data_IF_687261059866
#
_entry.id   IF_687261059866
#
_cell.length_a   1.000
_cell.length_b   1.000
_cell.length_c   1.000
_cell.angle_alpha   90.00
_cell.angle_beta   90.00
_cell.angle_gamma   90.00
#
_symmetry.space_group_name_H-M   'P 1'
#
loop_
_entity.id
_entity.type
_entity.pdbx_description
1 polymer ?
#
# COMPACT_ATOMS: atom_id res chain seq x y z
N UNK A 1 57.57 -35.75 -36.24
CA UNK A 1 55.97 -35.01 -36.83
C UNK A 1 55.12 -35.81 -36.15
N UNK A 2 55.01 -35.71 -35.14
CA UNK A 2 53.38 -36.15 -34.36
C UNK A 2 53.57 -35.31 -32.79
N UNK A 3 52.10 -34.40 -32.80
CA UNK A 3 51.73 -33.69 -31.79
C UNK A 3 51.01 -34.05 -30.74
N UNK A 4 51.98 -34.14 -29.42
CA UNK A 4 50.94 -34.41 -28.46
C UNK A 4 50.12 -33.27 -27.77
N UNK A 5 48.56 -33.58 -28.24
CA UNK A 5 47.44 -33.59 -28.80
C UNK A 5 46.51 -34.57 -27.71
N UNK A 6 46.77 -34.83 -26.34
CA UNK A 6 45.77 -35.33 -25.68
C UNK A 6 45.80 -34.91 -24.08
N UNK A 7 45.93 -33.63 -23.79
CA UNK A 7 45.39 -33.16 -22.48
C UNK A 7 43.68 -32.83 -21.93
N UNK A 8 43.21 -33.68 -20.85
CA UNK A 8 42.14 -33.12 -20.16
C UNK A 8 40.50 -33.64 -20.46
N UNK A 9 40.42 -34.73 -20.68
CA UNK A 9 39.13 -35.51 -20.49
C UNK A 9 38.87 -35.72 -18.97
N UNK A 10 38.00 -35.29 -18.46
CA UNK A 10 37.62 -36.35 -17.42
C UNK A 10 37.28 -36.38 -16.22
N UNK A 11 37.58 -34.79 -15.52
CA UNK A 11 36.97 -33.94 -14.02
C UNK A 11 36.04 -32.89 -14.22
N UNK A 12 34.72 -33.82 -14.99
CA UNK A 12 33.34 -32.08 -14.94
C UNK A 12 32.42 -32.68 -14.03
N UNK A 13 32.15 -33.80 -13.62
CA UNK A 13 30.73 -33.73 -12.76
C UNK A 13 30.40 -33.68 -11.53
N UNK A 14 31.78 -33.76 -10.94
CA UNK A 14 31.22 -33.28 -9.01
C UNK A 14 31.23 -31.83 -9.18
N UNK A 15 31.70 -30.94 -9.99
CA UNK A 15 32.32 -29.32 -9.83
C UNK A 15 30.72 -28.86 -10.54
N UNK A 16 30.52 -29.44 -11.62
CA UNK A 16 28.70 -29.04 -12.23
C UNK A 16 27.92 -29.59 -11.15
N UNK A 17 27.30 -30.57 -10.49
CA UNK A 17 26.55 -30.64 -9.20
C UNK A 17 26.67 -30.12 -8.28
N UNK A 18 27.92 -29.97 -7.81
CA UNK A 18 28.15 -28.47 -6.55
C UNK A 18 27.21 -27.20 -6.99
N UNK A 19 27.95 -26.82 -8.48
CA UNK A 19 27.13 -25.82 -9.05
C UNK A 19 25.78 -25.53 -9.17
N UNK A 20 25.32 -26.86 -9.69
CA UNK A 20 23.70 -26.40 -9.69
C UNK A 20 22.79 -26.59 -8.45
N UNK A 21 23.60 -27.39 -7.03
CA UNK A 21 22.61 -27.25 -5.99
C UNK A 21 23.21 -25.75 -5.28
N UNK A 22 24.17 -25.14 -5.68
CA UNK A 22 24.01 -23.82 -5.01
C UNK A 22 23.57 -22.99 -5.44
N UNK A 23 23.35 -22.72 -6.90
CA UNK A 23 22.15 -22.44 -7.42
C UNK A 23 20.84 -22.45 -7.12
N UNK A 24 20.52 -23.62 -7.00
CA UNK A 24 19.39 -23.87 -6.66
C UNK A 24 18.88 -23.18 -5.21
N UNK A 25 19.56 -23.52 -4.30
CA UNK A 25 19.78 -23.09 -2.60
C UNK A 25 19.56 -21.33 -3.20
N UNK A 26 20.88 -20.94 -3.96
CA UNK A 26 20.30 -19.33 -3.79
C UNK A 26 19.00 -18.51 -4.45
N UNK A 27 18.60 -19.19 -6.16
CA UNK A 27 17.36 -19.30 -6.21
C UNK A 27 15.97 -19.40 -5.47
N UNK A 28 16.09 -20.23 -4.25
CA UNK A 28 15.07 -20.55 -3.23
C UNK A 28 15.29 -19.53 -2.30
N UNK A 29 15.97 -18.92 -1.92
CA UNK A 29 16.85 -17.96 -1.03
C UNK A 29 16.05 -16.60 -1.77
N UNK A 30 16.43 -16.12 -2.80
CA UNK A 30 15.82 -15.06 -3.42
C UNK A 30 14.45 -15.11 -3.54
N UNK A 31 13.58 -15.87 -3.74
CA UNK A 31 12.08 -16.43 -4.14
C UNK A 31 11.44 -16.42 -2.74
N UNK A 32 12.24 -16.99 -1.48
CA UNK A 32 11.96 -16.53 -0.02
C UNK A 32 11.69 -15.11 0.23
N UNK A 33 12.69 -14.05 -0.10
CA UNK A 33 13.30 -12.95 0.23
C UNK A 33 12.33 -12.16 -0.31
N UNK A 34 11.77 -12.50 -1.81
CA UNK A 34 10.87 -11.65 -2.58
C UNK A 34 9.62 -11.75 -1.87
N UNK A 35 8.61 -12.67 -1.71
CA UNK A 35 7.72 -13.42 -1.00
C UNK A 35 7.81 -12.63 0.60
N UNK A 36 8.64 -12.07 0.84
CA UNK A 36 8.66 -11.78 2.43
C UNK A 36 9.14 -10.30 2.13
N UNK A 37 9.74 -9.79 1.59
CA UNK A 37 10.11 -8.71 1.18
C UNK A 37 9.13 -7.52 0.21
N UNK A 38 8.17 -8.75 -0.25
CA UNK A 38 7.48 -8.08 -1.57
C UNK A 38 6.84 -6.68 -0.39
N UNK A 39 6.79 -5.58 -1.12
CA UNK A 39 6.90 -4.23 -0.53
C UNK A 39 5.73 -3.80 0.10
N UNK A 40 5.61 -4.16 1.56
CA UNK A 40 3.92 -3.71 2.42
C UNK A 40 3.49 -2.62 1.45
N UNK A 41 1.94 -2.55 1.64
CA UNK A 41 1.07 -1.71 1.25
C UNK A 41 1.39 -0.32 2.46
N UNK A 42 1.90 0.56 3.01
CA UNK A 42 2.01 1.28 3.84
C UNK A 42 1.22 2.31 3.69
N UNK A 43 0.68 2.40 4.70
CA UNK A 43 -0.94 3.36 4.65
C UNK A 43 0.46 4.54 4.92
N UNK A 44 -0.26 5.84 3.89
CA UNK A 44 0.59 7.14 3.93
C UNK A 44 -0.06 7.85 5.41
N UNK A 45 0.75 8.12 6.24
CA UNK A 45 0.29 8.72 7.57
C UNK A 45 0.13 10.33 7.02
N UNK A 46 0.83 10.73 6.18
CA UNK A 46 0.59 12.38 5.31
C UNK A 46 -1.06 12.54 5.06
N UNK A 47 -0.99 11.68 4.06
CA UNK A 47 -2.39 11.13 3.78
C UNK A 47 -3.99 11.12 4.63
N UNK A 48 -3.41 10.03 5.32
CA UNK A 48 -4.65 10.33 6.27
C UNK A 48 -4.38 11.64 7.66
N UNK A 49 -3.34 12.12 7.61
CA UNK A 49 -3.46 13.10 8.57
C UNK A 49 -4.50 14.21 7.53
N UNK A 50 -4.22 14.49 6.45
CA UNK A 50 -4.95 15.37 5.49
C UNK A 50 -6.76 14.79 5.35
N UNK A 51 -6.79 13.72 5.11
CA UNK A 51 -7.91 13.37 5.22
C UNK A 51 -8.81 13.97 5.91
N UNK A 52 -10.41 14.50 5.58
CA UNK A 52 -11.34 14.72 6.88
C UNK A 52 -11.90 13.38 7.25
N UNK A 53 -11.94 12.29 6.66
CA UNK A 53 -12.49 11.12 7.09
C UNK A 53 -11.81 10.12 6.27
N UNK A 54 -11.50 8.96 7.37
CA UNK A 54 -10.71 7.54 6.79
C UNK A 54 -12.12 6.52 6.60
N UNK A 55 -12.27 5.59 5.60
CA UNK A 55 -13.18 4.79 5.79
C UNK A 55 -12.28 3.48 5.53
N UNK A 56 -13.04 2.04 5.99
CA UNK A 56 -13.05 0.76 5.17
C UNK A 56 -14.13 0.91 4.69
N UNK A 57 -13.96 0.45 3.30
CA UNK A 57 -15.41 0.25 2.60
C UNK A 57 -15.44 -1.11 1.49
N UNK A 58 -16.57 -1.63 1.43
CA UNK A 58 -16.51 -2.46 -0.22
C UNK A 58 -16.89 -1.69 -1.48
N UNK A 59 -15.98 -2.19 -2.34
CA UNK A 59 -16.58 -1.41 -3.31
C UNK A 59 -17.61 -2.03 -4.46
N UNK A 60 -19.02 -1.52 -3.89
CA UNK A 60 -19.86 -2.41 -4.77
C UNK A 60 -19.90 -2.00 -5.80
N UNK A 61 -19.73 -1.01 -6.50
CA UNK A 61 -19.46 -0.83 -8.44
C UNK A 61 -18.61 0.09 -8.44
N UNK A 62 -17.43 -0.28 -9.57
CA UNK A 62 -16.49 1.03 -10.02
C UNK A 62 -16.92 1.58 -11.05
N UNK A 63 -18.02 1.42 -11.89
CA UNK A 63 -18.61 2.53 -12.74
C UNK A 63 -19.08 3.39 -12.13
N UNK A 64 -20.28 3.20 -11.42
CA UNK A 64 -20.91 4.46 -10.50
C UNK A 64 -20.00 4.64 -9.65
N UNK A 65 -18.68 4.54 -9.72
CA UNK A 65 -17.80 4.93 -8.16
C UNK A 65 -18.62 4.65 -6.63
N UNK A 66 -19.17 4.04 -6.72
CA UNK A 66 -19.87 3.84 -5.07
C UNK A 66 -19.23 2.84 -4.59
N UNK A 67 -19.26 3.10 -2.90
CA UNK A 67 -18.39 2.34 -2.15
C UNK A 67 -19.95 2.21 -0.83
N UNK A 68 -19.62 0.77 -0.55
CA UNK A 68 -20.64 0.39 0.87
C UNK A 68 -19.50 0.91 2.24
N UNK A 69 -19.70 1.68 2.92
CA UNK A 69 -19.07 2.19 4.19
C UNK A 69 -19.22 1.03 5.33
N UNK A 70 -18.22 0.31 5.48
CA UNK A 70 -18.23 -0.42 6.71
C UNK A 70 -18.22 -0.15 8.12
N UNK A 71 -17.12 0.80 8.14
CA UNK A 71 -16.59 1.58 9.22
C UNK A 71 -16.00 2.51 8.92
N UNK A 72 -15.98 3.67 9.71
CA UNK A 72 -15.34 5.49 9.84
C UNK A 72 -14.13 5.41 10.95
N UNK A 73 -13.06 5.75 10.86
CA UNK A 73 -11.94 5.55 11.47
C UNK A 73 -11.95 6.86 12.18
N UNK A 74 -11.63 7.89 12.15
CA UNK A 74 -11.44 9.06 12.34
C UNK A 74 -12.87 10.31 13.11
N UNK A 75 -13.84 10.43 12.76
CA UNK A 75 -15.13 10.91 13.27
C UNK A 75 -16.30 10.25 14.09
N UNK A 76 -16.28 9.11 13.99
CA UNK A 76 -17.00 7.76 14.16
C UNK A 76 -18.86 8.33 13.43
N UNK A 77 -18.57 8.70 12.46
CA UNK A 77 -19.84 8.49 11.79
C UNK A 77 -20.23 7.39 11.00
N UNK A 78 -21.30 6.76 11.13
CA UNK A 78 -22.01 5.85 10.63
C UNK A 78 -22.44 6.18 8.91
N UNK A 79 -21.69 6.32 8.12
CA UNK A 79 -21.83 6.00 6.91
C UNK A 79 -22.17 4.94 6.01
N UNK A 80 -23.36 4.47 5.44
CA UNK A 80 -23.88 3.74 4.61
C UNK A 80 -23.08 3.41 3.12
N UNK A 81 -23.63 4.08 2.34
CA UNK A 81 -23.20 4.16 1.17
C UNK A 81 -22.90 5.47 0.91
N UNK A 82 -21.55 5.86 -0.21
CA UNK A 82 -21.02 7.09 -0.29
C UNK A 82 -20.39 6.88 -2.23
N UNK A 83 -20.34 7.95 -2.86
CA UNK A 83 -19.69 8.38 -4.12
C UNK A 83 -18.29 8.59 -4.20
N UNK A 84 -17.31 7.81 -4.33
CA UNK A 84 -15.92 8.30 -4.28
C UNK A 84 -15.41 8.19 -5.78
N UNK A 85 -15.28 9.63 -6.40
CA UNK A 85 -14.68 10.50 -7.22
C UNK A 85 -13.38 10.12 -7.70
N UNK A 86 -13.08 9.56 -8.45
CA UNK A 86 -12.14 8.72 -9.33
C UNK A 86 -11.55 7.19 -8.95
N UNK A 87 -12.89 6.60 -8.09
CA UNK A 87 -12.69 5.32 -7.30
C UNK A 87 -12.19 4.41 -9.18
N UNK A 88 -12.96 4.56 -10.40
CA UNK A 88 -13.03 4.38 -11.49
C UNK A 88 -11.28 4.11 -12.04
N UNK A 89 -10.20 5.04 -11.48
CA UNK A 89 -9.21 4.87 -12.46
C UNK A 89 -7.97 4.49 -11.05
N UNK A 90 -8.48 3.86 -10.35
CA UNK A 90 -7.24 2.77 -9.60
C UNK A 90 -7.75 1.24 -9.65
N UNK A 91 -6.57 0.55 -9.06
CA UNK A 91 -6.92 -1.03 -9.59
C UNK A 91 -7.50 -1.38 -8.34
N UNK A 92 -8.44 -1.04 -8.39
CA UNK A 92 -9.79 -1.53 -7.32
C UNK A 92 -10.49 -2.82 -7.80
N UNK A 93 -10.98 -3.68 -7.17
CA UNK A 93 -11.73 -4.81 -7.93
C UNK A 93 -13.73 -4.70 -6.98
N UNK A 94 -14.34 -4.96 -7.67
CA UNK A 94 -15.50 -4.93 -6.68
C UNK A 94 -16.02 -5.77 -5.86
N UNK A 95 -16.41 -6.22 -4.87
CA UNK A 95 -16.35 -6.75 -3.70
C UNK A 95 -14.82 -6.95 -2.71
N UNK A 96 -14.46 -6.65 -3.02
CA UNK A 96 -13.01 -6.21 -2.16
C UNK A 96 -13.07 -4.86 -1.62
N UNK A 97 -12.37 -4.64 -0.01
CA UNK A 97 -12.30 -4.49 0.58
C UNK A 97 -11.07 -2.88 1.05
N UNK A 98 -11.29 -1.73 1.12
CA UNK A 98 -10.08 -1.03 1.03
C UNK A 98 -10.38 -0.15 2.39
N UNK A 99 -9.29 0.25 2.52
CA UNK A 99 -8.91 1.38 3.71
C UNK A 99 -8.58 2.81 2.54
N UNK A 100 -10.05 3.67 2.90
CA UNK A 100 -9.78 4.62 1.61
C UNK A 100 -9.43 6.51 2.42
N UNK A 101 -8.61 7.17 2.32
CA UNK A 101 -8.40 8.54 2.83
C UNK A 101 -9.23 9.12 2.30
N UNK A 102 -10.19 10.40 2.39
CA UNK A 102 -10.94 10.93 1.85
C UNK A 102 -11.37 12.50 2.70
N UNK A 103 -11.40 13.20 1.45
CA UNK A 103 -11.73 14.28 1.50
C UNK A 103 -13.25 14.49 1.02
N UNK A 104 -14.23 15.51 1.93
CA UNK A 104 -15.31 15.61 1.09
C UNK A 104 -15.85 16.82 -0.01
N UNK A 105 -16.56 16.33 -0.88
CA UNK A 105 -16.42 17.03 -2.57
C UNK A 105 -18.09 18.04 -2.20
N UNK A 106 -18.90 16.86 -1.57
CA UNK A 106 -20.28 17.72 -1.68
C UNK A 106 -20.82 16.48 -0.13
N UNK A 107 -22.46 16.43 0.16
CA UNK A 107 -22.97 16.08 1.11
C UNK A 107 -22.28 14.68 1.03
N UNK A 108 -22.92 13.48 -0.19
CA UNK A 108 -22.11 12.17 -0.06
C UNK A 108 -21.04 12.07 -0.99
N UNK A 109 -20.78 13.08 -1.93
CA UNK A 109 -19.58 12.62 -2.85
C UNK A 109 -18.21 13.20 -2.27
N UNK A 110 -17.42 12.06 -2.09
CA UNK A 110 -15.84 11.98 -1.50
C UNK A 110 -14.87 11.87 -2.47
N UNK A 111 -13.71 12.87 -2.42
CA UNK A 111 -12.51 12.22 -3.24
C UNK A 111 -11.74 11.54 -2.57
N UNK A 112 -10.90 11.07 -3.31
CA UNK A 112 -9.57 10.39 -2.41
C UNK A 112 -8.69 11.58 -2.36
N UNK A 113 -7.82 11.75 -0.82
CA UNK A 113 -6.80 12.91 -0.92
C UNK A 113 -5.60 12.74 -1.74
N UNK A 114 -5.20 13.56 -2.34
CA UNK A 114 -3.79 13.22 -3.18
C UNK A 114 -2.90 13.08 -2.25
N UNK A 115 -1.92 12.13 -3.24
CA UNK A 115 -0.42 12.15 -2.54
C UNK A 115 0.50 13.54 -2.54
N UNK A 116 1.16 13.96 -2.27
CA UNK A 116 1.77 15.14 -2.41
C UNK A 116 2.88 14.47 -3.24
N UNK A 117 2.65 14.59 -4.58
CA UNK A 117 4.19 14.84 -5.74
C UNK A 117 5.03 13.25 -5.60
N UNK A 118 4.90 12.32 -6.45
CA UNK A 118 5.37 11.73 -6.26
C UNK A 118 6.29 10.19 -5.74
N UNK A 119 5.50 10.37 -4.64
CA UNK A 119 5.61 9.06 -4.08
C UNK A 119 5.15 8.30 -4.72
N UNK A 120 5.93 6.91 -4.68
CA UNK A 120 5.56 5.68 -5.21
C UNK A 120 4.67 5.26 -4.04
N UNK A 121 3.37 4.87 -4.57
CA UNK A 121 2.20 4.27 -3.53
C UNK A 121 1.08 3.97 -4.21
N UNK A 122 0.32 3.24 -4.26
CA UNK A 122 -1.09 3.40 -4.20
C UNK A 122 -1.76 4.86 -3.35
N UNK A 123 -2.59 5.35 -3.54
CA UNK A 123 -3.70 5.69 -2.63
C UNK A 123 -4.95 5.34 -2.34
N UNK A 124 -4.73 4.19 -1.94
CA UNK A 124 -5.94 3.00 -1.76
C UNK A 124 -4.65 2.17 -0.99
N UNK A 125 -5.87 1.53 -0.11
CA UNK A 125 -5.11 0.05 0.72
C UNK A 125 -5.84 -0.85 0.77
N UNK A 126 -5.53 -2.31 0.51
CA UNK A 126 -6.41 -3.54 1.20
C UNK A 126 -6.58 -3.46 2.35
N UNK A 127 -7.70 -3.77 2.92
CA UNK A 127 -8.26 -3.96 4.52
C UNK A 127 -7.36 -5.37 4.53
N UNK A 128 -6.36 -4.94 5.23
CA UNK A 128 -5.61 -6.47 5.63
C UNK A 128 -5.15 -6.09 7.10
N UNK A 129 -5.10 -7.26 7.77
CA UNK A 129 -4.58 -6.83 9.44
C UNK A 129 -3.55 -6.07 9.55
N UNK A 130 -2.47 -6.13 9.03
CA UNK A 130 -1.17 -5.32 9.12
C UNK A 130 -1.90 -3.84 8.35
N UNK A 131 -2.25 -3.67 7.28
CA UNK A 131 -2.78 -2.24 7.16
C UNK A 131 -3.42 -1.62 8.27
N UNK A 132 -4.24 -2.25 8.95
CA UNK A 132 -5.40 -1.88 9.69
C UNK A 132 -4.88 -1.76 11.49
N UNK A 133 -3.29 -2.14 11.50
CA UNK A 133 -2.81 -2.31 12.77
C UNK A 133 -1.84 -1.00 12.35
N UNK A 134 -1.29 -0.63 11.35
CA UNK A 134 -0.60 0.69 10.95
C UNK A 134 -1.43 2.21 10.82
N UNK A 135 -2.84 1.58 10.52
CA UNK A 135 -3.97 2.82 10.41
C UNK A 135 -3.91 2.87 11.68
N UNK A 136 -4.46 2.24 12.43
CA UNK A 136 -4.23 2.28 14.09
C UNK A 136 -3.35 3.13 14.89
N UNK A 137 -2.05 2.32 14.87
CA UNK A 137 -1.00 3.46 15.24
C UNK A 137 -0.62 5.14 14.61
N UNK A 138 -1.28 4.93 12.98
CA UNK A 138 -1.18 6.21 12.21
C UNK A 138 -1.92 7.34 13.28
N UNK A 139 -3.28 6.65 13.72
CA UNK A 139 -4.17 7.29 14.18
C UNK A 139 -4.15 7.99 15.59
N UNK A 140 -3.67 6.72 16.65
CA UNK A 140 -3.02 7.15 18.10
C UNK A 140 -1.91 8.20 17.78
N UNK A 141 -0.79 7.85 16.69
CA UNK A 141 -0.13 8.99 17.12
C UNK A 141 -0.15 10.53 16.51
N UNK A 142 -1.25 10.46 15.51
CA UNK A 142 -2.21 12.07 15.77
C UNK A 142 -2.62 12.61 16.28
N UNK A 143 -3.35 11.99 17.28
CA UNK A 143 -4.01 12.12 18.34
C UNK A 143 -3.38 12.79 19.91
N UNK A 144 -2.06 12.16 19.41
CA UNK A 144 -0.90 12.83 20.77
C UNK A 144 0.14 13.55 20.07
N UNK A 145 -0.63 14.00 18.97
CA UNK A 145 0.46 15.39 18.33
C UNK A 145 -0.27 16.47 18.69
N UNK A 146 -0.93 17.30 19.63
CA UNK A 146 -1.21 18.38 19.61
C UNK A 146 -1.37 19.40 18.55
N UNK A 147 -2.35 19.48 17.81
CA UNK A 147 -2.14 20.29 16.64
C UNK A 147 -1.31 21.90 17.47
N UNK A 148 -0.18 21.70 15.92
CA UNK A 148 0.75 22.84 16.39
C UNK A 148 -0.13 24.13 16.18
N UNK A 149 -0.21 25.19 17.21
CA UNK A 149 -1.76 26.22 17.44
C UNK A 149 -1.62 26.94 16.74
N UNK A 150 -2.11 26.64 15.27
CA UNK A 150 -2.84 27.49 14.29
C UNK A 150 -2.24 28.50 14.04
N UNK A 151 -1.89 29.19 13.06
CA UNK A 151 -0.93 30.73 13.31
C UNK A 151 -2.22 31.80 14.05
N UNK A 152 -1.23 32.32 15.12
CA UNK A 152 -1.70 33.70 16.02
C UNK A 152 -2.92 34.15 15.04
N UNK A 153 -4.08 34.48 15.53
CA UNK A 153 -4.47 35.14 15.05
C UNK A 153 -3.73 36.93 14.03
N UNK A 154 -3.70 37.29 12.95
CA UNK A 154 -2.81 37.98 12.33
C UNK A 154 -3.57 39.21 13.12
N UNK A 155 -3.06 40.27 13.92
CA UNK A 155 -3.86 41.52 14.51
C UNK A 155 -3.74 42.06 13.56
N UNK A 156 -5.25 42.61 12.78
CA UNK A 156 -5.69 43.33 12.27
C UNK A 156 -4.77 45.21 12.54
N UNK A 157 -4.30 45.58 12.25
CA UNK A 157 -3.66 46.76 12.21
C UNK A 157 -4.10 47.76 11.22
#
# INVERSE_FOLDING_TARGET
>A
MAEDGALTEGRKPVFWRGAMALAAVWMASLTILAATTANPIVVNSLQVARAEIVVSGTVSDVASERLRVQREWKQGKRLAEITVRGLSQLPVEPGNTYILPLSRVDADIYQIVPLPVAAPGSPIYPLTAQTRCRLEQILAALERKPSPAGPAPRAAW
#
